data_IF_647061230141
#
_entry.id   IF_647061230141
#
_cell.length_a   1.000
_cell.length_b   1.000
_cell.length_c   1.000
_cell.angle_alpha   90.00
_cell.angle_beta   90.00
_cell.angle_gamma   90.00
#
_symmetry.space_group_name_H-M   'P 1'
#
loop_
_entity.id
_entity.type
_entity.pdbx_description
1 polymer ?
#
# COMPACT_ATOMS: atom_id res chain seq x y z
N UNK A 1 9.82 -7.78 -21.92
CA UNK A 1 10.02 -7.88 -23.38
C UNK A 1 9.57 -6.37 -23.28
N UNK A 2 9.67 -5.85 -24.91
CA UNK A 2 8.99 -4.31 -25.37
C UNK A 2 7.77 -4.42 -25.04
N UNK A 3 7.25 -5.85 -25.49
CA UNK A 3 5.55 -5.52 -24.96
C UNK A 3 5.25 -5.56 -23.55
N UNK A 4 6.46 -6.21 -22.52
CA UNK A 4 5.90 -5.99 -21.26
C UNK A 4 5.27 -4.81 -20.82
N UNK A 5 6.78 -3.97 -21.29
CA UNK A 5 6.33 -2.29 -20.78
C UNK A 5 5.85 -1.68 -21.68
N UNK A 6 5.03 -1.99 -22.58
CA UNK A 6 4.01 -1.34 -23.36
C UNK A 6 2.51 -1.44 -22.77
N UNK A 7 2.64 -2.50 -21.76
CA UNK A 7 1.70 -3.63 -21.09
C UNK A 7 1.59 -2.30 -19.95
N UNK A 8 2.66 -2.57 -19.49
CA UNK A 8 2.76 -1.54 -18.43
C UNK A 8 2.47 -0.07 -17.89
N UNK A 9 2.91 0.49 -19.25
CA UNK A 9 2.75 1.79 -19.76
C UNK A 9 1.20 1.75 -20.13
N UNK A 10 0.52 1.31 -21.15
CA UNK A 10 -0.96 1.24 -20.97
C UNK A 10 -1.86 0.92 -20.01
N UNK A 11 -1.31 0.00 -19.19
CA UNK A 11 -1.96 -0.53 -17.50
C UNK A 11 -1.64 0.77 -16.68
N UNK A 12 -0.68 1.60 -16.67
CA UNK A 12 -0.42 2.78 -15.73
C UNK A 12 -2.01 3.88 -16.28
N UNK A 13 -1.92 4.29 -17.20
CA UNK A 13 -2.90 4.98 -17.99
C UNK A 13 -3.97 5.09 -17.27
N UNK A 14 -4.45 3.68 -17.56
CA UNK A 14 -5.99 2.83 -16.92
C UNK A 14 -6.29 2.92 -15.59
N UNK A 15 -5.40 2.50 -15.18
CA UNK A 15 -4.96 2.84 -13.15
C UNK A 15 -5.48 3.76 -12.99
N UNK A 16 -5.03 5.14 -13.58
CA UNK A 16 -4.59 6.34 -13.48
C UNK A 16 -5.75 7.33 -13.45
N UNK A 17 -7.20 6.84 -14.73
CA UNK A 17 -8.00 7.19 -14.61
C UNK A 17 -9.08 6.58 -13.80
N UNK A 18 -9.21 5.11 -13.70
CA UNK A 18 -9.91 4.44 -12.46
C UNK A 18 -9.74 5.14 -10.98
N UNK A 19 -8.48 5.11 -10.52
CA UNK A 19 -8.19 5.78 -9.04
C UNK A 19 -8.73 7.14 -8.82
N UNK A 20 -8.50 7.76 -9.91
CA UNK A 20 -8.86 9.35 -9.94
C UNK A 20 -10.68 9.40 -9.83
N UNK A 21 -11.27 8.51 -10.34
CA UNK A 21 -12.52 8.79 -10.86
C UNK A 21 -13.18 8.10 -9.80
N UNK A 22 -12.52 6.86 -9.31
CA UNK A 22 -13.21 5.97 -7.80
C UNK A 22 -13.15 6.63 -6.56
N UNK A 23 -12.01 7.45 -6.57
CA UNK A 23 -11.46 8.55 -5.35
C UNK A 23 -11.11 7.29 -4.24
N UNK A 24 -10.24 6.27 -5.13
CA UNK A 24 -10.03 4.95 -4.05
C UNK A 24 -7.55 4.73 -3.58
N UNK A 25 -7.58 6.43 -4.10
CA UNK A 25 -5.96 6.24 -4.10
C UNK A 25 -5.24 5.52 -2.58
N UNK A 26 -5.76 6.23 -1.79
CA UNK A 26 -5.92 5.17 -0.20
C UNK A 26 -5.34 3.91 -0.14
N UNK A 27 -6.78 3.50 -0.73
CA UNK A 27 -6.70 1.64 -0.47
C UNK A 27 -5.86 0.92 -1.38
N UNK A 28 -5.34 1.92 -2.77
CA UNK A 28 -4.41 0.97 -3.74
C UNK A 28 -2.63 1.57 -3.16
N UNK A 29 -2.62 2.36 -2.15
CA UNK A 29 -0.94 2.93 -1.47
C UNK A 29 -1.50 1.67 -0.06
N UNK A 30 -2.26 1.64 0.36
CA UNK A 30 -2.16 0.05 1.56
C UNK A 30 -2.29 -0.94 1.25
N UNK A 31 -2.97 -1.03 -0.04
CA UNK A 31 -2.94 -2.63 -0.89
C UNK A 31 -0.88 -2.62 -1.47
N UNK A 32 -0.16 -1.96 -2.14
CA UNK A 32 0.92 -2.00 -2.27
C UNK A 32 1.36 -2.08 -1.24
N UNK A 33 1.22 -1.11 0.17
CA UNK A 33 2.05 -1.33 1.35
C UNK A 33 2.28 -2.84 1.92
N UNK A 34 0.84 -2.97 2.12
CA UNK A 34 0.63 -4.48 2.77
C UNK A 34 1.19 -5.79 2.15
N UNK A 35 1.03 -5.67 0.75
CA UNK A 35 1.48 -6.87 -0.10
C UNK A 35 3.39 -6.42 0.07
N UNK A 36 3.97 -5.42 0.02
CA UNK A 36 5.50 -5.30 0.26
C UNK A 36 5.86 -5.34 1.64
N UNK A 37 5.17 -5.53 2.74
CA UNK A 37 5.71 -4.73 4.23
C UNK A 37 5.52 -6.20 4.68
N UNK A 38 5.50 -7.68 4.22
CA UNK A 38 5.26 -8.97 4.47
C UNK A 38 7.58 -9.29 4.27
N UNK A 39 7.76 -8.63 3.60
CA UNK A 39 9.07 -9.33 3.33
C UNK A 39 10.14 -9.05 4.88
N UNK A 40 10.79 -10.43 5.07
CA UNK A 40 11.72 -10.98 5.86
C UNK A 40 12.98 -10.63 5.30
N UNK A 41 14.06 -9.83 5.70
CA UNK A 41 15.62 -9.88 5.00
C UNK A 41 16.08 -11.34 5.41
N UNK A 42 15.57 -12.20 6.48
CA UNK A 42 16.69 -13.05 7.04
C UNK A 42 16.16 -14.00 6.63
N UNK A 43 15.58 -14.20 6.14
CA UNK A 43 14.66 -15.74 5.73
C UNK A 43 14.68 -15.28 4.25
N UNK A 44 14.16 -14.02 3.65
CA UNK A 44 13.77 -13.59 2.23
C UNK A 44 12.76 -14.23 1.88
N UNK A 45 11.56 -13.94 2.61
CA UNK A 45 9.73 -14.25 2.61
C UNK A 45 9.01 -13.38 2.45
N UNK A 46 7.96 -13.61 2.09
CA UNK A 46 7.39 -12.43 1.92
C UNK A 46 7.33 -11.61 1.11
N UNK A 47 7.25 -10.21 0.88
CA UNK A 47 7.73 -9.15 0.15
C UNK A 47 6.60 -8.98 -1.41
N UNK A 48 6.74 -8.13 -1.90
CA UNK A 48 5.66 -7.54 -3.10
C UNK A 48 5.70 -9.03 -4.22
N UNK A 49 5.33 -9.48 -4.44
CA UNK A 49 5.03 -10.87 -5.22
C UNK A 49 3.95 -11.51 -5.24
N UNK A 50 3.05 -10.47 -5.13
CA UNK A 50 2.05 -10.85 -5.70
C UNK A 50 0.66 -11.85 -5.06
N UNK A 51 0.98 -12.50 -3.84
CA UNK A 51 0.60 -13.22 -2.71
C UNK A 51 -0.84 -12.94 -1.95
N UNK A 52 -1.02 -11.37 -2.18
CA UNK A 52 -2.38 -10.42 -1.88
C UNK A 52 -3.30 -10.94 -2.67
N UNK A 53 -3.34 -12.15 -3.83
CA UNK A 53 -4.52 -12.66 -4.13
C UNK A 53 -5.21 -13.69 -3.98
N UNK A 54 -4.21 -14.56 -2.84
CA UNK A 54 -4.48 -15.37 -2.03
C UNK A 54 -5.58 -15.28 -0.92
N UNK A 55 -6.55 -16.17 -0.76
CA UNK A 55 -7.48 -16.01 0.35
C UNK A 55 -6.85 -16.06 1.78
N UNK A 56 -5.57 -16.72 1.64
CA UNK A 56 -4.87 -17.31 3.09
C UNK A 56 -4.60 -15.63 3.52
N UNK A 57 -3.73 -15.24 2.77
CA UNK A 57 -3.26 -13.65 3.16
C UNK A 57 -4.00 -12.87 3.04
N UNK A 58 -5.50 -13.01 2.38
CA UNK A 58 -6.46 -11.94 2.70
C UNK A 58 -6.88 -11.91 4.05
N UNK A 59 -7.21 -13.07 4.30
CA UNK A 59 -7.55 -13.90 5.79
C UNK A 59 -7.04 -12.88 6.96
N UNK A 60 -6.20 -12.66 6.75
CA UNK A 60 -4.91 -11.88 8.11
C UNK A 60 -5.23 -10.46 8.42
N UNK A 61 -5.75 -10.61 10.01
CA UNK A 61 -6.40 -9.67 10.18
C UNK A 61 -6.24 -7.88 9.90
N UNK A 62 -4.43 -7.59 9.67
CA UNK A 62 -4.03 -6.47 9.07
C UNK A 62 -4.59 -6.38 7.88
N UNK A 63 -4.71 -7.51 7.19
CA UNK A 63 -5.56 -6.91 5.77
C UNK A 63 -7.37 -6.79 5.62
N UNK A 64 -7.56 -6.58 6.74
CA UNK A 64 -9.36 -6.43 6.83
C UNK A 64 -10.07 -5.52 6.07
N UNK A 65 -10.78 -5.59 5.13
CA UNK A 65 -11.26 -4.83 3.61
C UNK A 65 -9.94 -4.89 2.67
N UNK A 66 -8.79 -5.64 2.63
CA UNK A 66 -8.35 -5.42 1.38
C UNK A 66 -8.59 -5.98 -0.03
N UNK A 67 -10.19 -6.97 0.15
CA UNK A 67 -10.89 -7.69 -0.98
C UNK A 67 -10.90 -6.62 -1.75
N UNK A 68 -11.83 -5.40 -0.74
CA UNK A 68 -12.71 -4.07 -1.66
C UNK A 68 -11.37 -3.52 -2.85
N UNK A 69 -10.06 -3.15 -2.54
CA UNK A 69 -9.55 -2.66 -3.59
C UNK A 69 -8.94 -4.22 -4.53
N UNK A 70 -8.63 -5.57 -4.42
CA UNK A 70 -8.79 -6.61 -5.30
C UNK A 70 -10.39 -6.28 -6.38
N UNK A 71 -11.25 -6.43 -5.70
CA UNK A 71 -12.49 -6.05 -6.87
C UNK A 71 -12.07 -4.88 -7.56
N UNK A 72 -11.90 -3.79 -7.00
CA UNK A 72 -12.10 -2.55 -7.58
C UNK A 72 -10.87 -2.40 -8.65
N UNK A 73 -10.09 -3.40 -8.79
CA UNK A 73 -8.39 -3.22 -9.75
C UNK A 73 -8.92 -4.82 -10.70
N UNK A 74 -9.69 -5.63 -10.48
CA UNK A 74 -9.91 -6.66 -11.48
C UNK A 74 -10.65 -6.13 -12.71
N UNK A 75 -11.63 -5.59 -12.96
CA UNK A 75 -11.83 -5.26 -14.65
C UNK A 75 -10.66 -4.66 -14.73
N UNK A 76 -9.67 -4.10 -14.48
CA UNK A 76 -8.44 -3.51 -15.42
C UNK A 76 -7.22 -4.70 -15.50
N UNK A 77 -7.13 -5.67 -14.17
CA UNK A 77 -6.25 -6.83 -14.21
C UNK A 77 -6.48 -7.64 -15.19
N UNK A 78 -7.87 -7.61 -15.76
CA UNK A 78 -8.11 -8.60 -16.68
C UNK A 78 -7.29 -8.95 -18.20
N UNK A 79 -7.33 -7.02 -18.36
CA UNK A 79 -7.31 -6.50 -19.40
C UNK A 79 -5.43 -6.54 -19.80
N UNK A 80 -4.74 -6.97 -18.25
CA UNK A 80 -3.35 -6.83 -18.93
C UNK A 80 -3.15 -8.16 -18.32
N UNK A 81 -3.30 -9.94 -19.17
CA UNK A 81 -2.73 -10.69 -18.45
C UNK A 81 -1.16 -10.86 -18.42
N UNK A 82 -0.62 -10.40 -19.10
CA UNK A 82 1.08 -10.69 -19.28
C UNK A 82 1.74 -10.10 -17.84
N UNK A 83 0.58 -8.77 -17.48
CA UNK A 83 1.64 -8.29 -16.34
C UNK A 83 1.03 -9.01 -14.96
N UNK A 84 2.51 -9.10 -14.46
CA UNK A 84 2.48 -10.33 -13.36
C UNK A 84 1.55 -9.74 -12.31
N UNK A 85 0.92 -9.87 -11.17
CA UNK A 85 0.03 -9.62 -10.00
C UNK A 85 1.06 -8.60 -8.97
N UNK A 86 2.01 -9.52 -8.82
CA UNK A 86 2.97 -8.14 -8.20
C UNK A 86 3.24 -6.83 -8.29
N UNK A 87 3.86 -7.11 -9.89
CA UNK A 87 4.04 -5.74 -10.64
C UNK A 87 2.73 -4.80 -10.54
N UNK A 88 1.81 -5.57 -10.90
CA UNK A 88 0.12 -5.01 -10.95
C UNK A 88 0.09 -4.04 -9.52
N UNK A 89 -0.22 -4.78 -8.48
CA UNK A 89 -0.22 -4.04 -7.67
C UNK A 89 0.44 -2.76 -7.00
N UNK A 90 2.07 -3.17 -7.43
CA UNK A 90 3.19 -2.02 -7.06
C UNK A 90 2.64 -1.03 -7.87
N UNK A 91 2.40 -1.06 -9.07
CA UNK A 91 2.17 -0.11 -9.86
C UNK A 91 1.01 0.95 -9.45
N UNK A 92 -0.24 0.04 -9.13
CA UNK A 92 -1.60 0.76 -8.48
C UNK A 92 -0.78 1.77 -7.20
N UNK A 93 -0.41 1.13 -6.29
CA UNK A 93 0.40 1.97 -5.62
C UNK A 93 1.23 3.29 -5.67
N UNK A 94 2.08 3.01 -6.72
CA UNK A 94 2.26 4.10 -7.63
C UNK A 94 1.92 5.38 -8.13
N UNK A 95 0.80 4.45 -8.64
CA UNK A 95 -0.35 5.70 -9.51
C UNK A 95 -1.58 6.32 -8.08
N UNK A 96 -1.72 5.74 -7.08
CA UNK A 96 -2.52 5.86 -5.88
C UNK A 96 -1.24 7.16 -5.53
N UNK A 97 -0.57 7.43 -5.57
CA UNK A 97 0.90 8.24 -4.67
C UNK A 97 0.72 9.72 -6.08
N UNK A 98 1.11 9.05 -6.88
CA UNK A 98 0.90 10.50 -8.11
C UNK A 98 -0.60 10.90 -8.67
N UNK A 99 -1.80 10.04 -8.54
CA UNK A 99 -2.55 10.82 -8.61
C UNK A 99 -3.20 11.77 -7.73
N UNK A 100 -2.91 11.63 -6.31
CA UNK A 100 -3.23 13.12 -5.02
C UNK A 100 -2.17 13.76 -5.13
N UNK A 101 -1.26 14.13 -6.20
CA UNK A 101 -0.21 15.07 -5.95
C UNK A 101 0.73 14.75 -5.35
N UNK A 102 1.39 13.27 -5.02
CA UNK A 102 2.22 12.73 -4.03
C UNK A 102 3.70 12.93 -5.23
N UNK A 103 4.75 12.55 -5.15
CA UNK A 103 6.08 12.62 -5.54
C UNK A 103 6.36 11.44 -6.78
N UNK A 104 6.50 11.30 -8.13
CA UNK A 104 6.60 10.30 -8.44
C UNK A 104 7.70 9.38 -8.64
N UNK A 105 7.14 8.06 -8.47
CA UNK A 105 8.14 6.90 -7.67
C UNK A 105 8.68 6.72 -9.19
N UNK A 106 10.11 5.82 -9.36
CA UNK A 106 10.41 5.20 -10.25
C UNK A 106 9.75 3.52 -10.07
N UNK A 107 8.94 2.92 -11.32
CA UNK A 107 8.48 2.01 -10.97
C UNK A 107 9.40 0.86 -11.85
N UNK A 108 9.81 -0.18 -11.62
CA UNK A 108 10.32 -1.01 -12.30
C UNK A 108 10.25 -2.02 -12.30
N UNK A 109 9.49 -2.80 -13.67
CA UNK A 109 8.65 -4.15 -13.43
C UNK A 109 9.65 -5.02 -13.47
N UNK A 110 9.10 -6.60 -13.63
CA UNK A 110 9.85 -7.84 -13.76
C UNK A 110 9.39 -8.69 -12.66
N UNK A 111 8.74 -7.98 -11.24
CA UNK A 111 8.58 -9.10 -9.84
C UNK A 111 7.19 -10.26 -10.59
N UNK A 112 7.78 -11.25 -10.46
CA UNK A 112 7.46 -12.88 -10.50
C UNK A 112 5.96 -12.70 -9.32
N UNK A 113 5.18 -13.63 -9.64
CA UNK A 113 4.23 -13.98 -8.59
C UNK A 113 4.44 -15.29 -7.71
N UNK A 114 4.99 -15.25 -6.90
CA UNK A 114 5.16 -16.02 -5.71
C UNK A 114 3.82 -17.22 -5.49
N UNK A 115 4.00 -18.21 -5.41
CA UNK A 115 2.87 -19.57 -5.28
C UNK A 115 2.35 -19.30 -3.74
N UNK A 116 3.24 -18.84 -2.69
CA UNK A 116 3.04 -19.47 -1.16
C UNK A 116 3.17 -17.86 -0.37
N UNK A 117 1.93 -17.20 -0.09
CA UNK A 117 1.37 -16.27 0.82
C UNK A 117 2.73 -16.33 2.06
N UNK A 118 2.97 -15.15 2.80
CA UNK A 118 3.88 -15.11 4.03
C UNK A 118 2.98 -15.19 5.26
N UNK A 119 3.90 -16.00 6.41
CA UNK A 119 2.86 -16.34 7.45
C UNK A 119 2.34 -14.73 8.07
N UNK A 120 1.46 -14.85 9.30
CA UNK A 120 0.88 -13.43 9.45
C UNK A 120 1.39 -13.11 10.64
N UNK A 121 0.90 -11.92 10.58
CA UNK A 121 1.83 -11.32 12.29
C UNK A 121 2.93 -9.97 11.55
N UNK A 122 3.50 -10.02 10.25
CA UNK A 122 4.36 -9.52 9.87
C UNK A 122 4.13 -8.03 10.04
N UNK A 123 3.20 -7.37 10.02
CA UNK A 123 2.83 -5.92 9.65
C UNK A 123 2.73 -5.28 10.67
N UNK A 124 3.16 -3.76 10.74
CA UNK A 124 2.81 -3.46 12.54
C UNK A 124 1.60 -3.16 12.77
N UNK A 125 1.77 -3.60 14.00
CA UNK A 125 0.75 -3.49 15.04
C UNK A 125 0.51 -1.53 15.59
N UNK A 126 -0.84 -0.81 15.12
CA UNK A 126 -0.73 0.34 15.89
C UNK A 126 -0.77 1.33 17.29
N UNK A 127 -1.09 -0.29 18.04
CA UNK A 127 -0.81 0.12 19.34
C UNK A 127 0.33 0.05 19.93
N UNK A 128 1.59 -0.38 19.34
CA UNK A 128 2.89 -0.29 19.94
C UNK A 128 3.46 0.94 19.54
N UNK A 129 4.48 0.97 19.53
CA UNK A 129 5.12 2.21 20.01
C UNK A 129 7.19 2.26 18.92
N UNK A 130 7.80 3.10 19.19
CA UNK A 130 8.70 2.96 17.73
C UNK A 130 9.53 1.66 17.85
N UNK A 131 9.69 1.04 19.28
CA UNK A 131 10.35 -0.07 19.32
C UNK A 131 9.77 -1.28 18.03
N UNK A 132 8.59 -1.38 18.59
CA UNK A 132 8.25 -2.38 17.62
C UNK A 132 8.26 -1.82 15.73
N UNK A 133 7.88 -0.82 15.73
CA UNK A 133 7.99 0.01 14.63
C UNK A 133 9.16 -0.12 13.85
N UNK A 134 10.96 -0.13 14.69
CA UNK A 134 12.65 -0.70 14.34
C UNK A 134 11.99 -2.16 14.01
N UNK A 135 11.60 -2.98 14.85
CA UNK A 135 11.77 -4.64 14.88
C UNK A 135 11.16 -5.20 13.36
N UNK A 136 9.90 -4.24 12.94
CA UNK A 136 9.07 -4.60 11.80
C UNK A 136 10.05 -3.72 10.42
N UNK A 137 10.02 -2.32 10.72
CA UNK A 137 10.97 -1.62 9.14
C UNK A 137 12.31 -2.30 9.29
N UNK A 138 12.79 -1.84 10.34
CA UNK A 138 14.40 -1.93 10.23
C UNK A 138 14.72 -3.35 10.32
N UNK A 139 14.51 -4.33 11.69
CA UNK A 139 14.87 -5.71 11.54
C UNK A 139 14.82 -6.46 10.92
N UNK A 140 13.31 -6.52 10.54
CA UNK A 140 12.33 -7.28 9.25
C UNK A 140 12.63 -6.93 7.76
N UNK A 141 12.49 -5.79 7.66
CA UNK A 141 12.67 -5.46 6.68
C UNK A 141 13.25 -4.63 5.52
N UNK A 142 14.44 -4.14 6.31
CA UNK A 142 15.97 -3.78 6.27
C UNK A 142 15.39 -2.23 5.71
N UNK A 143 14.47 -1.54 6.28
CA UNK A 143 14.19 0.01 6.31
C UNK A 143 15.09 0.84 7.31
N UNK A 144 15.70 2.03 6.96
CA UNK A 144 16.73 3.00 7.82
C UNK A 144 15.21 3.63 8.99
N UNK A 145 15.55 4.21 9.68
CA UNK A 145 14.39 5.39 10.48
C UNK A 145 13.76 6.23 9.80
N UNK A 146 15.22 6.68 9.01
CA UNK A 146 14.36 7.68 8.28
C UNK A 146 13.12 7.15 7.08
N UNK A 147 13.49 5.81 6.31
CA UNK A 147 12.26 5.46 5.99
C UNK A 147 10.98 5.38 6.84
N UNK A 148 11.31 4.81 8.06
CA UNK A 148 10.03 4.95 8.93
C UNK A 148 9.14 5.96 8.76
N UNK A 149 9.53 7.06 9.69
CA UNK A 149 9.03 8.62 9.85
C UNK A 149 8.47 9.08 8.02
N UNK A 150 9.27 8.76 6.63
CA UNK A 150 8.92 8.73 5.42
C UNK A 150 7.49 8.31 5.72
N UNK A 151 7.09 6.87 5.14
CA UNK A 151 7.15 5.89 4.57
C UNK A 151 5.57 6.07 5.77
N UNK A 152 5.63 6.43 7.00
CA UNK A 152 4.40 7.20 8.24
C UNK A 152 3.57 8.19 7.61
N UNK A 153 4.30 9.18 6.77
CA UNK A 153 3.56 10.34 5.98
C UNK A 153 2.62 10.10 4.99
N UNK A 154 2.90 8.74 4.62
CA UNK A 154 1.50 8.28 3.78
C UNK A 154 -0.08 8.21 4.46
N UNK A 155 -0.27 8.13 5.65
CA UNK A 155 -1.38 8.63 6.00
C UNK A 155 -2.07 9.98 6.65
N UNK A 156 -1.06 10.85 5.40
CA UNK A 156 -1.92 12.46 4.80
C UNK A 156 -2.88 11.48 4.09
N UNK A 157 -3.01 10.63 3.25
CA UNK A 157 -3.92 9.94 2.66
C UNK A 157 -4.65 9.41 3.52
N UNK A 158 -5.86 8.74 3.17
CA UNK A 158 -7.39 7.95 3.43
C UNK A 158 -7.70 8.31 4.83
N UNK A 159 -8.06 7.19 5.57
CA UNK A 159 -8.75 7.08 7.12
C UNK A 159 -9.01 5.38 7.50
N UNK A 160 -8.61 5.24 8.61
CA UNK A 160 -8.90 4.44 9.79
C UNK A 160 -10.63 4.03 9.45
N UNK A 161 -11.06 2.57 9.42
CA UNK A 161 -12.45 2.31 9.45
C UNK A 161 -12.67 1.52 10.68
N UNK A 162 -13.90 1.67 11.03
CA UNK A 162 -13.87 0.79 12.89
C UNK A 162 -14.05 -0.46 12.07
N UNK A 163 -15.06 -1.14 11.32
CA UNK A 163 -15.11 -2.44 10.92
C UNK A 163 -14.03 -3.30 10.10
N UNK A 164 -12.76 -2.26 10.52
CA UNK A 164 -11.62 -2.97 9.77
C UNK A 164 -10.43 -2.98 10.99
N UNK A 165 -9.95 -1.70 10.98
CA UNK A 165 -9.15 -1.78 12.24
C UNK A 165 -9.38 -1.53 13.40
N UNK A 166 -11.10 -1.26 14.05
CA UNK A 166 -11.13 -1.03 15.27
C UNK A 166 -10.87 0.45 15.80
N UNK A 167 -10.47 1.58 14.95
CA UNK A 167 -9.92 3.01 15.02
C UNK A 167 -11.14 3.25 13.44
N UNK A 168 -11.65 4.79 13.56
CA UNK A 168 -12.09 5.38 12.88
C UNK A 168 -11.46 7.11 12.98
N UNK A 169 -11.41 7.38 11.83
CA UNK A 169 -11.39 9.07 11.27
C UNK A 169 -10.05 9.01 10.28
N UNK A 170 -9.88 10.18 9.71
CA UNK A 170 -8.75 10.57 8.82
C UNK A 170 -7.88 11.39 9.89
N UNK A 171 -6.46 10.78 9.54
CA UNK A 171 -5.30 11.77 9.86
C UNK A 171 -5.26 13.15 9.38
N UNK A 172 -5.93 13.85 8.61
CA UNK A 172 -6.08 15.12 7.63
C UNK A 172 -7.41 15.40 7.37
N UNK A 173 -7.31 16.56 7.12
CA UNK A 173 -8.66 17.31 6.65
C UNK A 173 -9.17 17.44 5.31
N UNK A 174 -8.14 16.52 4.35
CA UNK A 174 -7.87 16.89 2.72
C UNK A 174 -7.55 14.97 2.61
N UNK A 175 -8.08 13.98 3.00
CA UNK A 175 -7.49 12.57 2.70
C UNK A 175 -7.58 11.96 1.10
N UNK A 176 -7.45 12.99 0.35
CA UNK A 176 -7.27 12.86 -0.75
C UNK A 176 -5.78 13.93 -1.82
N UNK A 177 -5.31 14.31 -0.87
CA UNK A 177 -4.16 15.05 -1.34
C UNK A 177 -3.17 14.56 -0.69
N UNK A 178 -2.13 14.38 -1.30
CA UNK A 178 -0.79 13.81 -0.65
C UNK A 178 0.25 15.21 -0.54
N UNK A 179 0.23 15.02 1.15
CA UNK A 179 1.44 16.44 1.16
C UNK A 179 2.09 16.18 2.43
N UNK A 180 1.98 17.61 3.11
CA UNK A 180 3.02 17.48 4.34
C UNK A 180 1.97 17.58 5.80
N UNK A 181 0.71 17.54 5.38
CA UNK A 181 -0.49 17.88 6.56
C UNK A 181 -0.34 16.78 7.64
N UNK A 182 -0.16 15.07 7.42
CA UNK A 182 -0.01 14.70 8.30
C UNK A 182 1.15 14.96 9.27
N UNK A 183 2.26 15.50 8.96
CA UNK A 183 3.09 15.64 10.05
C UNK A 183 2.74 16.87 10.81
N UNK A 184 2.21 17.73 10.41
CA UNK A 184 1.76 19.33 10.68
C UNK A 184 0.42 19.30 11.84
N UNK A 185 -0.41 18.18 11.45
CA UNK A 185 -1.39 17.46 12.22
C UNK A 185 -0.71 16.89 13.61
N UNK A 186 -0.07 15.99 13.33
CA UNK A 186 0.53 15.48 14.58
C UNK A 186 1.56 16.28 15.29
N UNK A 187 2.43 17.24 14.68
CA UNK A 187 2.54 18.32 15.67
C UNK A 187 2.11 19.13 16.39
N UNK A 188 0.72 19.74 15.68
CA UNK A 188 -0.05 20.28 16.37
C UNK A 188 -0.81 20.35 17.26
N UNK A 189 -0.81 18.47 17.74
CA UNK A 189 -1.46 17.66 19.13
C UNK A 189 -3.27 17.34 18.52
N UNK A 190 -3.61 16.54 19.16
CA UNK A 190 -5.37 15.91 18.97
C UNK A 190 -5.97 17.27 18.45
N UNK A 191 -6.76 16.81 17.19
CA UNK A 191 -7.98 17.88 17.11
C UNK A 191 -8.78 17.15 16.81
N UNK A 192 -10.43 17.63 17.03
CA UNK A 192 -11.87 16.73 17.14
C UNK A 192 -12.09 16.66 15.62
N UNK A 193 -12.11 15.61 15.04
CA UNK A 193 -12.54 15.26 13.58
C UNK A 193 -11.74 14.65 13.06
N UNK A 194 -10.00 14.54 13.44
CA UNK A 194 -9.35 13.62 13.06
C UNK A 194 -9.08 12.10 13.76
N UNK A 195 -7.96 11.41 13.73
CA UNK A 195 -7.60 10.29 14.16
C UNK A 195 -6.00 10.61 14.52
#
# INVERSE_FOLDING_TARGET
>A
SEDYLKAIEKCKRKLRGMIAEKNCAPIMVRLAWHSAGTFDCASRTGGPFGTMRFDEEQAHAANAGIHVALRLLEPIRVQFPTISVADFHQLAGVVGVEVTGGPEIPFHPGREDKPQPPPEGRLPDATKGCEHLRDVFAKQMGLSDKDIVALSGAHTLGKAHKDRSGFEGAWTSNPLIFDNSYFKELLSGEKEGLL
#
